data_IF_643736804848
#
_entry.id   IF_643736804848
#
_cell.length_a   1.000
_cell.length_b   1.000
_cell.length_c   1.000
_cell.angle_alpha   90.00
_cell.angle_beta   90.00
_cell.angle_gamma   90.00
#
_symmetry.space_group_name_H-M   'P 1'
#
loop_
_entity.id
_entity.type
_entity.pdbx_description
1 polymer ?
#
# COMPACT_ATOMS: atom_id res chain seq x y z
N UNK A 1 -29.18 20.62 -3.58
CA UNK A 1 -28.05 19.48 -3.74
C UNK A 1 -27.18 20.02 -4.16
N UNK A 2 -25.72 19.89 -3.79
CA UNK A 2 -24.40 20.57 -3.99
C UNK A 2 -23.93 19.70 -5.26
N UNK A 3 -23.48 19.58 -6.69
CA UNK A 3 -22.75 18.92 -7.33
C UNK A 3 -21.51 18.77 -6.49
N UNK A 4 -21.21 17.11 -6.27
CA UNK A 4 -19.83 17.02 -5.80
C UNK A 4 -18.76 17.17 -7.27
N UNK A 5 -18.37 18.29 -7.23
CA UNK A 5 -17.84 18.92 -8.51
C UNK A 5 -16.60 17.76 -8.59
N UNK A 6 -16.12 16.87 -9.51
CA UNK A 6 -15.27 15.51 -9.61
C UNK A 6 -13.83 16.29 -10.65
N UNK A 7 -13.13 15.80 -10.14
CA UNK A 7 -12.42 16.84 -10.85
C UNK A 7 -11.26 15.45 -11.14
N UNK A 8 -10.78 15.44 -12.62
CA UNK A 8 -9.93 14.28 -13.67
C UNK A 8 -8.74 14.79 -13.50
N UNK A 9 -7.30 14.41 -12.96
CA UNK A 9 -6.12 15.06 -13.16
C UNK A 9 -5.21 13.80 -13.89
N UNK A 10 -4.35 14.66 -14.85
CA UNK A 10 -3.36 13.61 -15.99
C UNK A 10 -2.68 13.02 -15.04
N UNK A 11 -2.56 12.78 -13.82
CA UNK A 11 -1.76 12.01 -13.02
C UNK A 11 -2.16 10.81 -13.09
N UNK A 12 -3.66 10.44 -13.57
CA UNK A 12 -3.80 9.37 -13.43
C UNK A 12 -4.97 8.82 -11.94
N UNK A 13 -5.84 9.92 -11.71
CA UNK A 13 -6.48 9.91 -10.26
C UNK A 13 -7.79 10.53 -10.37
N UNK A 14 -8.76 10.49 -9.93
CA UNK A 14 -9.82 11.20 -9.55
C UNK A 14 -10.30 12.02 -8.33
N UNK A 15 -10.80 12.89 -7.95
CA UNK A 15 -11.14 13.84 -6.69
C UNK A 15 -12.25 14.01 -6.80
N UNK A 16 -13.51 13.91 -5.68
CA UNK A 16 -14.38 14.30 -5.38
C UNK A 16 -14.62 14.62 -3.88
N UNK A 17 -14.50 15.75 -4.19
CA UNK A 17 -14.71 16.70 -2.96
C UNK A 17 -13.33 16.32 -2.36
N UNK A 18 -13.11 15.95 -0.96
CA UNK A 18 -11.72 16.26 -0.31
C UNK A 18 -10.94 14.27 -0.35
N UNK A 19 -11.65 13.89 -1.73
CA UNK A 19 -11.38 12.05 -1.21
C UNK A 19 -10.63 12.25 -2.83
N UNK A 20 -9.97 11.15 -2.74
CA UNK A 20 -8.76 10.93 -4.00
C UNK A 20 -9.75 8.97 -4.22
N UNK A 21 -9.27 8.75 -5.14
CA UNK A 21 -9.72 7.61 -6.12
C UNK A 21 -8.64 7.38 -7.46
N UNK A 22 -8.89 6.14 -7.48
CA UNK A 22 -7.91 5.66 -9.00
C UNK A 22 -8.86 5.89 -10.12
N UNK A 23 -8.79 5.33 -11.27
CA UNK A 23 -9.75 5.66 -12.66
C UNK A 23 -10.69 4.57 -12.63
N UNK A 24 -10.18 3.26 -11.76
CA UNK A 24 -11.07 2.27 -11.44
C UNK A 24 -11.88 2.51 -10.19
N UNK A 25 -11.84 3.74 -10.03
CA UNK A 25 -13.03 3.91 -8.55
C UNK A 25 -12.62 3.63 -6.97
N UNK A 26 -11.39 2.72 -6.93
CA UNK A 26 -11.26 2.31 -5.69
C UNK A 26 -10.40 3.76 -4.93
N UNK A 27 -10.61 3.84 -3.80
CA UNK A 27 -9.89 4.94 -2.68
C UNK A 27 -8.84 5.21 -2.20
N UNK A 28 -8.13 6.13 -2.59
CA UNK A 28 -6.88 6.14 -2.34
C UNK A 28 -6.25 6.88 -1.03
N UNK A 29 -7.56 7.73 -0.40
CA UNK A 29 -7.13 8.40 0.31
C UNK A 29 -7.81 9.90 0.78
N UNK A 30 -7.25 10.83 1.04
CA UNK A 30 -7.21 12.31 0.86
C UNK A 30 -6.67 12.77 -0.57
N UNK A 31 -7.57 13.59 -1.10
CA UNK A 31 -6.84 14.47 -1.83
C UNK A 31 -5.05 14.95 -1.73
N UNK A 32 -5.16 15.56 -0.91
CA UNK A 32 -3.68 15.52 -0.40
C UNK A 32 -2.70 14.50 -0.21
N UNK A 33 -2.88 13.69 0.30
CA UNK A 33 -2.28 12.38 0.37
C UNK A 33 -2.16 11.79 -0.83
N UNK A 34 -3.27 11.46 -2.11
CA UNK A 34 -3.09 11.02 -2.99
C UNK A 34 -2.12 12.03 -4.29
N UNK A 35 -2.06 13.46 -3.90
CA UNK A 35 -1.54 14.32 -4.70
C UNK A 35 0.36 14.04 -4.28
N UNK A 36 0.32 13.90 -2.86
CA UNK A 36 1.43 13.50 -2.61
C UNK A 36 2.29 12.54 -2.92
N UNK A 37 1.17 11.08 -3.11
CA UNK A 37 1.73 9.93 -3.29
C UNK A 37 2.16 9.99 -4.83
N UNK A 38 1.09 10.38 -5.72
CA UNK A 38 1.55 10.02 -7.33
C UNK A 38 2.06 11.44 -7.98
N UNK A 39 1.69 12.62 -7.53
CA UNK A 39 2.29 13.50 -8.34
C UNK A 39 3.74 14.12 -7.65
N UNK A 40 4.01 13.86 -6.20
CA UNK A 40 4.96 14.44 -6.10
C UNK A 40 5.94 13.22 -5.54
N UNK A 41 5.78 12.12 -5.82
CA UNK A 41 6.76 10.89 -4.77
C UNK A 41 6.51 9.61 -6.07
N UNK A 42 5.72 9.73 -7.41
CA UNK A 42 5.62 9.02 -8.08
C UNK A 42 5.17 7.21 -7.96
N UNK A 43 4.45 7.50 -7.11
CA UNK A 43 4.03 5.95 -6.26
C UNK A 43 2.50 6.06 -7.22
N UNK A 44 2.32 4.58 -7.34
CA UNK A 44 1.43 4.09 -8.46
C UNK A 44 0.64 3.45 -7.18
N UNK A 45 -0.81 3.85 -7.04
CA UNK A 45 -1.72 3.06 -6.15
C UNK A 45 -2.24 1.83 -6.71
N UNK A 46 -2.11 1.13 -5.42
CA UNK A 46 -2.85 -0.56 -6.27
C UNK A 46 -3.73 -0.94 -4.73
N UNK A 47 -4.75 -1.66 -4.94
CA UNK A 47 -5.60 -2.45 -4.10
C UNK A 47 -4.58 -3.74 -3.81
N UNK A 48 -4.88 -3.98 -2.16
CA UNK A 48 -4.64 -5.81 -1.58
C UNK A 48 -5.57 -6.56 -2.26
N UNK A 49 -5.36 -7.81 -2.50
CA UNK A 49 -7.02 -8.43 -2.79
C UNK A 49 -7.43 -8.35 -1.30
N UNK A 50 -8.66 -8.26 -1.64
CA UNK A 50 -9.56 -8.76 -0.42
C UNK A 50 -10.33 -6.72 -0.30
N UNK A 51 -9.33 -5.97 -0.45
CA UNK A 51 -9.24 -4.60 0.01
C UNK A 51 -10.02 -3.45 -0.83
N UNK A 52 -10.93 -2.85 -0.31
CA UNK A 52 -11.31 -1.53 -1.08
C UNK A 52 -10.51 -0.53 -1.27
N UNK A 53 -9.37 -0.32 -0.67
CA UNK A 53 -8.63 0.65 -0.42
C UNK A 53 -7.12 0.58 -0.78
N UNK A 54 -6.63 0.99 -2.03
CA UNK A 54 -5.23 1.74 -2.18
C UNK A 54 -4.66 1.87 -0.79
N UNK A 55 -3.54 1.09 -0.41
CA UNK A 55 -2.70 1.06 0.61
C UNK A 55 -1.16 0.71 0.72
N UNK A 56 -1.24 0.28 -0.86
CA UNK A 56 0.48 0.05 -1.51
C UNK A 56 0.20 0.61 -2.82
N UNK A 57 1.42 0.90 -3.15
CA UNK A 57 1.62 1.27 -4.46
C UNK A 57 3.22 1.14 -4.92
N UNK A 58 3.38 0.97 -6.36
CA UNK A 58 5.03 1.03 -7.12
C UNK A 58 5.52 2.25 -7.26
N UNK A 59 6.99 2.75 -6.80
CA UNK A 59 7.50 4.17 -7.61
C UNK A 59 8.69 3.36 -8.08
N UNK A 60 8.78 3.47 -9.42
CA UNK A 60 8.72 3.21 -10.92
C UNK A 60 10.61 3.98 -10.30
N UNK A 61 10.83 4.96 -10.53
CA UNK A 61 11.72 6.01 -10.17
C UNK A 61 12.94 5.28 -8.63
N UNK A 62 12.32 4.73 -7.84
CA UNK A 62 13.08 4.40 -6.83
C UNK A 62 12.93 2.72 -6.94
N UNK A 63 12.30 2.03 -7.75
CA UNK A 63 12.41 0.66 -7.69
C UNK A 63 12.07 0.08 -6.10
N UNK A 64 11.15 0.67 -5.73
CA UNK A 64 10.45 0.70 -4.42
C UNK A 64 9.05 0.31 -4.33
N UNK A 65 8.65 -0.36 -3.72
CA UNK A 65 7.06 -0.69 -3.15
C UNK A 65 6.74 -0.34 -2.06
N UNK A 66 5.83 1.35 -1.64
CA UNK A 66 5.38 1.89 -0.33
C UNK A 66 3.83 0.92 -0.10
N UNK A 67 3.67 1.09 1.04
CA UNK A 67 2.96 0.95 1.78
C UNK A 67 2.08 2.60 2.79
N UNK A 68 0.90 2.15 2.89
CA UNK A 68 0.54 3.54 3.80
C UNK A 68 -0.72 3.34 4.48
N UNK A 69 -0.72 4.29 5.37
CA UNK A 69 -2.35 5.01 6.12
C UNK A 69 -2.41 6.05 5.95
N UNK A 70 -3.36 6.76 7.24
CA UNK A 70 -3.77 8.21 7.41
C UNK A 70 -2.39 8.92 7.80
N UNK A 71 -1.53 8.06 8.09
CA UNK A 71 -0.68 8.75 9.57
C UNK A 71 1.47 8.10 9.03
N UNK A 72 1.01 7.28 8.75
CA UNK A 72 2.01 6.31 8.30
C UNK A 72 2.40 6.17 6.54
N UNK A 73 3.75 6.29 6.33
CA UNK A 73 4.19 5.90 4.66
C UNK A 73 5.33 4.63 5.24
N UNK A 74 5.64 3.19 4.55
CA UNK A 74 7.26 2.58 4.88
C UNK A 74 7.32 2.82 2.81
N UNK A 75 8.18 2.47 2.62
CA UNK A 75 8.84 2.16 1.71
C UNK A 75 9.94 0.91 1.63
N UNK A 76 9.79 0.02 0.59
CA UNK A 76 10.59 -1.27 0.82
C UNK A 76 11.15 -1.56 -0.77
N UNK A 77 12.57 -1.67 -0.31
CA UNK A 77 13.85 -1.80 -1.65
C UNK A 77 14.16 -3.21 -1.56
N UNK A 78 14.87 -3.38 -3.19
CA UNK A 78 15.57 -4.87 -2.89
C UNK A 78 16.88 -4.85 -1.80
N UNK A 79 17.11 -5.36 -1.58
CA UNK A 79 18.28 -5.16 -0.18
C UNK A 79 17.28 -5.07 1.66
N UNK A 80 16.19 -4.56 1.45
CA UNK A 80 15.98 -4.40 2.68
C UNK A 80 15.47 -5.44 3.35
N UNK A 81 16.09 -5.77 5.01
CA UNK A 81 16.69 -6.60 5.83
C UNK A 81 15.34 -6.03 7.47
N UNK A 82 14.65 -6.86 7.19
CA UNK A 82 13.44 -7.05 7.81
C UNK A 82 14.17 -7.77 9.24
N UNK A 83 14.31 -6.82 10.38
CA UNK A 83 14.74 -6.13 11.74
C UNK A 83 13.40 -7.42 13.38
N UNK A 84 14.04 -7.45 13.89
CA UNK A 84 12.92 -8.26 15.26
C UNK A 84 12.60 -7.14 15.53
N UNK A 85 10.92 -7.18 15.48
CA UNK A 85 10.23 -6.08 15.90
C UNK A 85 9.41 -4.86 15.01
N UNK A 86 10.31 -5.07 13.72
CA UNK A 86 9.30 -4.71 12.51
C UNK A 86 7.88 -4.85 12.15
N UNK A 87 7.02 -3.80 12.10
CA UNK A 87 5.02 -4.33 11.85
C UNK A 87 5.34 -5.22 10.98
N UNK A 88 5.92 -5.68 9.98
CA UNK A 88 5.78 -6.56 8.74
C UNK A 88 5.82 -8.37 9.45
N UNK A 89 6.52 -8.25 10.76
CA UNK A 89 7.06 -9.49 11.34
C UNK A 89 5.86 -9.81 12.42
N UNK A 90 4.65 -8.85 12.66
CA UNK A 90 3.75 -9.20 13.91
C UNK A 90 2.65 -9.53 13.40
N UNK A 91 2.52 -9.91 12.05
CA UNK A 91 1.43 -9.98 10.67
C UNK A 91 1.67 -12.16 11.32
N UNK A 92 0.85 -12.55 12.82
CA UNK A 92 1.23 -14.21 12.50
C UNK A 92 -0.55 -14.34 11.81
N UNK A 93 -0.57 -14.54 10.92
CA UNK A 93 -1.54 -15.37 9.77
C UNK A 93 -1.79 -16.73 10.76
N UNK A 94 -3.21 -16.99 10.87
CA UNK A 94 -3.44 -18.19 11.69
C UNK A 94 -3.56 -18.82 10.04
N UNK A 95 -3.23 -20.50 10.88
CA UNK A 95 -3.13 -21.82 9.66
C UNK A 95 -4.59 -21.52 8.67
N UNK A 96 -5.84 -21.33 8.84
CA UNK A 96 -6.64 -21.27 8.77
C UNK A 96 -6.58 -20.34 7.33
N UNK A 97 -6.05 -18.97 7.33
CA UNK A 97 -6.02 -18.11 6.81
C UNK A 97 -4.65 -18.36 5.21
N UNK A 98 -3.80 -18.39 5.59
CA UNK A 98 -2.46 -18.96 4.97
C UNK A 98 -3.23 -20.19 3.67
N UNK A 99 -4.14 -21.01 4.08
CA UNK A 99 -4.41 -22.26 3.69
C UNK A 99 -5.32 -21.52 2.66
N UNK A 100 -5.86 -20.52 2.66
CA UNK A 100 -7.16 -19.64 1.66
C UNK A 100 -6.51 -18.73 0.67
N UNK A 101 -5.20 -18.44 1.34
CA UNK A 101 -4.33 -17.38 0.50
C UNK A 101 -3.15 -17.87 0.63
N UNK A 102 -2.25 -18.70 -0.35
CA UNK A 102 -1.27 -19.19 0.01
C UNK A 102 -0.10 -18.04 -1.00
N UNK A 103 -0.67 -17.23 -1.48
CA UNK A 103 0.78 -15.98 -1.84
C UNK A 103 1.02 -15.01 -0.67
N UNK A 104 0.27 -15.55 0.69
CA UNK A 104 0.21 -14.73 2.16
C UNK A 104 1.82 -15.63 2.85
N UNK A 105 2.92 -15.11 3.31
CA UNK A 105 3.37 -16.10 3.94
C UNK A 105 4.06 -14.98 5.44
N UNK A 106 4.06 -15.76 6.16
CA UNK A 106 4.71 -15.52 7.45
C UNK A 106 6.23 -14.49 7.40
N UNK A 107 6.12 -13.54 7.44
CA UNK A 107 7.68 -12.61 7.30
C UNK A 107 8.17 -12.69 8.53
N UNK A 108 9.28 -13.37 8.86
CA UNK A 108 10.32 -13.69 10.04
C UNK A 108 11.85 -12.44 9.55
N UNK A 109 11.98 -11.99 11.31
CA UNK A 109 12.91 -11.23 10.83
C UNK A 109 14.24 -11.96 10.55
N UNK A 110 15.10 -11.38 9.90
CA UNK A 110 16.46 -11.43 8.87
C UNK A 110 15.94 -12.52 7.46
N UNK A 111 14.62 -12.05 7.07
CA UNK A 111 13.96 -11.80 6.06
C UNK A 111 14.63 -11.05 4.84
N UNK A 112 15.17 -11.08 3.70
CA UNK A 112 15.84 -9.94 2.63
C UNK A 112 15.29 -9.86 1.19
N UNK A 113 14.90 -8.80 1.08
CA UNK A 113 14.20 -8.68 -0.27
C UNK A 113 14.71 -9.00 -1.07
N UNK A 114 14.60 -9.59 -2.29
CA UNK A 114 15.72 -10.20 -3.41
C UNK A 114 15.40 -9.69 -4.59
N UNK A 115 13.78 -9.60 -4.78
CA UNK A 115 13.25 -9.35 -5.67
C UNK A 115 12.30 -8.40 -5.18
N UNK A 116 11.62 -7.43 -6.79
CA UNK A 116 10.91 -6.31 -6.10
C UNK A 116 9.43 -6.84 -5.94
N UNK A 117 8.97 -8.58 -6.14
CA UNK A 117 8.39 -8.97 -5.50
C UNK A 117 8.10 -9.14 -4.07
N UNK A 118 9.44 -9.61 -3.48
CA UNK A 118 9.64 -9.35 -2.18
C UNK A 118 9.45 -8.03 -1.38
N UNK A 119 9.42 -7.21 -1.76
CA UNK A 119 9.46 -5.71 -1.87
C UNK A 119 7.71 -5.04 -1.49
N UNK A 120 6.93 -6.42 -2.58
CA UNK A 120 5.63 -5.81 -3.03
C UNK A 120 4.80 -6.60 -1.58
N UNK A 121 5.58 -8.00 -1.22
CA UNK A 121 5.41 -8.68 -0.11
C UNK A 121 5.45 -8.05 1.21
N UNK A 122 6.08 -7.15 1.65
CA UNK A 122 6.72 -6.50 2.46
C UNK A 122 5.69 -5.46 2.72
N UNK A 123 5.29 -4.86 1.94
CA UNK A 123 4.15 -3.79 1.95
C UNK A 123 2.88 -4.29 1.61
N UNK A 124 2.63 -5.10 1.48
CA UNK A 124 1.31 -5.90 1.83
C UNK A 124 1.36 -6.25 3.21
N UNK A 125 2.34 -6.85 3.70
CA UNK A 125 2.12 -7.20 5.34
C UNK A 125 2.34 -6.11 6.10
N UNK A 126 3.15 -4.81 5.70
CA UNK A 126 2.67 -3.60 6.59
C UNK A 126 1.54 -2.93 6.38
N UNK A 127 0.80 -3.09 5.35
CA UNK A 127 -0.60 -2.72 4.74
C UNK A 127 -1.55 -3.65 6.38
N UNK A 128 -1.49 -4.88 6.02
CA UNK A 128 -2.18 -5.05 7.14
C UNK A 128 -1.91 -5.66 8.57
N UNK A 129 -0.85 -5.43 8.62
CA UNK A 129 -0.62 -4.70 10.24
C UNK A 129 -1.11 -3.18 10.59
N UNK A 130 -0.65 -2.46 9.82
CA UNK A 130 -1.51 -1.11 9.92
C UNK A 130 -2.92 -0.97 10.08
N UNK A 131 -3.52 -1.91 9.62
CA UNK A 131 -4.69 -2.12 9.76
C UNK A 131 -5.71 -2.50 10.65
N UNK A 132 -4.94 -3.59 11.83
CA UNK A 132 -5.12 -3.60 12.91
C UNK A 132 -5.76 -2.48 13.79
N UNK A 133 -5.26 -1.44 13.45
CA UNK A 133 -5.12 0.02 14.39
C UNK A 133 -6.66 1.05 13.63
N UNK A 134 -7.55 0.31 12.81
CA UNK A 134 -8.75 1.29 12.19
C UNK A 134 -10.50 0.51 12.80
#
# INVERSE_FOLDING_TARGET
MQEKKERRYKAGYIVRGCQAYTMNEKYIGSSKLAHFLIVKKGIMPETTPGQRICCIGFCKGEQKWYSWSQVYICGFGIGHIVRKGDSVTESEWSNEYLLKHPETENIKAGFVAKTLNDCRKLAVAFSESASQFF
#
